data_IF_430234216231
#
_entry.id   IF_430234216231
#
_cell.length_a   1.000
_cell.length_b   1.000
_cell.length_c   1.000
_cell.angle_alpha   90.00
_cell.angle_beta   90.00
_cell.angle_gamma   90.00
#
_symmetry.space_group_name_H-M   'P 1'
#
loop_
_entity.id
_entity.type
_entity.pdbx_description
1 polymer ?
#
# COMPACT_ATOMS: atom_id res chain seq x y z
N UNK A 1 -44.72 39.67 40.74
CA UNK A 1 -43.52 38.93 40.64
C UNK A 1 -43.99 38.09 41.16
N UNK A 2 -43.66 36.69 40.23
CA UNK A 2 -42.50 36.28 40.43
C UNK A 2 -42.55 34.86 39.10
N UNK A 3 -41.53 34.94 37.93
CA UNK A 3 -40.95 33.60 37.30
C UNK A 3 -42.05 32.78 36.64
N UNK A 4 -42.41 32.82 35.52
CA UNK A 4 -42.42 31.25 34.74
C UNK A 4 -41.25 31.32 33.70
N UNK A 5 -40.54 30.65 34.24
CA UNK A 5 -39.33 30.06 33.22
C UNK A 5 -38.90 28.13 33.39
N UNK A 6 -39.55 27.70 32.63
CA UNK A 6 -39.45 26.06 32.45
C UNK A 6 -38.34 25.96 31.50
N UNK A 7 -37.69 25.41 32.25
CA UNK A 7 -36.89 23.98 31.54
C UNK A 7 -36.11 24.07 30.34
N UNK A 8 -34.89 24.90 30.33
CA UNK A 8 -33.46 24.89 29.13
C UNK A 8 -33.31 23.28 29.50
N UNK A 9 -33.81 22.30 28.95
CA UNK A 9 -32.98 20.98 28.90
C UNK A 9 -31.59 21.75 27.61
N UNK A 10 -30.10 21.72 28.11
CA UNK A 10 -29.35 21.87 27.33
C UNK A 10 -28.85 20.95 26.87
N UNK A 11 -29.33 19.83 25.72
CA UNK A 11 -29.40 18.72 24.55
C UNK A 11 -27.68 18.98 24.19
N UNK A 12 -26.46 19.23 24.35
CA UNK A 12 -25.59 19.52 24.36
C UNK A 12 -24.72 18.36 23.37
N UNK A 13 -25.22 18.08 22.21
CA UNK A 13 -24.90 16.67 21.55
C UNK A 13 -23.53 16.55 21.27
N UNK A 14 -22.45 16.08 21.92
CA UNK A 14 -21.23 16.01 21.76
C UNK A 14 -21.43 15.11 20.47
N UNK A 15 -21.20 15.94 19.23
CA UNK A 15 -20.38 15.81 18.23
C UNK A 15 -19.01 15.43 18.35
N UNK A 16 -18.51 14.07 18.83
CA UNK A 16 -17.30 13.73 18.78
C UNK A 16 -17.05 13.61 17.35
N UNK A 17 -15.77 14.42 16.61
CA UNK A 17 -15.63 13.80 15.16
C UNK A 17 -15.33 12.35 15.62
N UNK A 18 -15.82 11.40 15.09
CA UNK A 18 -15.63 9.88 14.92
C UNK A 18 -13.81 9.82 14.03
N UNK A 19 -12.97 10.37 14.33
CA UNK A 19 -11.83 9.70 13.64
C UNK A 19 -11.65 8.79 12.95
N UNK A 20 -12.41 8.32 11.45
CA UNK A 20 -11.91 7.31 10.76
C UNK A 20 -10.73 7.10 10.85
N UNK A 21 -9.99 5.96 11.19
CA UNK A 21 -9.12 5.75 10.58
C UNK A 21 -9.04 5.76 9.22
N UNK A 22 -8.38 6.39 8.42
CA UNK A 22 -8.28 6.88 7.31
C UNK A 22 -6.94 7.05 7.30
N UNK A 23 -6.18 6.43 6.16
CA UNK A 23 -4.97 6.34 5.82
C UNK A 23 -4.89 7.77 5.73
N UNK A 24 -3.72 8.26 5.63
CA UNK A 24 -2.66 10.03 5.47
C UNK A 24 -2.27 9.73 3.90
N UNK A 25 -2.86 9.33 3.23
CA UNK A 25 -2.10 9.39 1.32
C UNK A 25 -3.53 10.04 0.90
N UNK A 26 -2.23 11.07 0.75
CA UNK A 26 -3.75 12.07 0.08
C UNK A 26 -3.22 12.59 -1.62
N UNK A 27 -4.46 12.55 -2.22
CA UNK A 27 -4.57 12.27 -3.83
C UNK A 27 -3.41 13.54 -4.21
N UNK A 28 -2.94 13.09 -5.48
CA UNK A 28 -2.13 14.11 -6.08
C UNK A 28 -0.63 14.50 -5.21
N UNK A 29 -0.59 14.15 -4.23
CA UNK A 29 0.70 14.19 -2.99
C UNK A 29 1.31 13.23 -2.94
N UNK A 30 2.60 13.49 -3.03
CA UNK A 30 3.62 12.64 -2.72
C UNK A 30 3.28 11.63 -1.52
N UNK A 31 3.33 10.35 -1.52
CA UNK A 31 3.38 9.37 -0.22
C UNK A 31 4.17 9.82 0.95
N UNK A 32 4.20 10.02 2.22
CA UNK A 32 4.61 10.28 3.43
C UNK A 32 6.15 9.65 3.29
N UNK A 33 7.21 10.75 3.78
CA UNK A 33 8.37 9.69 3.62
C UNK A 33 8.74 8.77 4.79
N UNK A 34 9.09 8.04 3.92
CA UNK A 34 9.19 6.42 4.75
C UNK A 34 10.65 6.15 4.28
N UNK A 35 11.57 5.87 5.43
CA UNK A 35 12.70 4.90 5.26
C UNK A 35 13.01 3.49 5.41
N UNK A 36 12.98 2.67 5.02
CA UNK A 36 13.26 1.15 5.46
C UNK A 36 14.69 0.69 5.69
N UNK A 37 15.16 0.54 6.65
CA UNK A 37 16.52 0.20 7.14
C UNK A 37 16.95 -1.26 6.90
N UNK A 38 16.11 -1.59 7.68
CA UNK A 38 15.88 -3.37 7.85
C UNK A 38 15.45 -3.96 6.81
N UNK A 39 16.11 -4.73 6.39
CA UNK A 39 16.35 -5.65 5.04
C UNK A 39 15.77 -4.86 3.70
N UNK A 40 15.11 -3.63 4.01
CA UNK A 40 14.67 -2.90 2.69
C UNK A 40 14.10 -3.45 1.48
N UNK A 41 14.97 -3.19 0.33
CA UNK A 41 14.77 -3.57 -1.13
C UNK A 41 15.04 -5.04 -0.95
N UNK A 42 14.57 -6.31 -1.59
CA UNK A 42 14.97 -7.68 -2.09
C UNK A 42 15.57 -7.26 -3.56
N UNK A 43 16.90 -7.41 -3.50
CA UNK A 43 17.51 -7.48 -5.01
C UNK A 43 17.88 -8.83 -5.31
N UNK A 44 17.93 -9.31 -6.78
CA UNK A 44 18.48 -10.08 -7.05
C UNK A 44 19.54 -10.62 -8.19
N UNK A 45 20.78 -10.55 -7.69
CA UNK A 45 22.46 -11.02 -8.82
C UNK A 45 22.65 -11.92 -8.82
N UNK A 46 22.85 -13.02 -10.27
CA UNK A 46 23.26 -13.61 -10.37
C UNK A 46 22.54 -14.92 -9.43
N UNK A 47 21.09 -15.18 -9.25
CA UNK A 47 20.81 -16.11 -8.22
C UNK A 47 21.01 -15.86 -6.48
N UNK A 48 21.69 -15.05 -6.62
CA UNK A 48 21.71 -14.42 -5.12
C UNK A 48 20.81 -13.05 -4.35
N UNK A 49 20.35 -13.38 -3.34
CA UNK A 49 19.30 -12.39 -2.93
C UNK A 49 20.49 -11.51 -1.94
N UNK A 50 20.32 -10.18 -1.97
CA UNK A 50 20.42 -9.18 -1.30
C UNK A 50 19.50 -8.06 -0.72
N UNK A 51 20.15 -7.54 0.01
CA UNK A 51 18.59 -6.58 0.64
C UNK A 51 20.07 -5.50 0.57
N UNK A 52 18.89 -3.94 0.53
CA UNK A 52 19.47 -2.73 0.51
C UNK A 52 18.75 -1.58 1.59
N UNK A 53 18.84 -0.96 1.78
CA UNK A 53 17.97 0.47 2.68
C UNK A 53 17.18 0.64 1.31
N UNK A 54 15.98 1.01 1.56
CA UNK A 54 14.83 1.92 0.69
C UNK A 54 14.02 2.68 1.56
N UNK A 55 13.70 3.89 0.66
CA UNK A 55 12.46 5.15 0.64
C UNK A 55 11.96 5.47 0.10
N UNK A 56 10.87 5.82 0.09
CA UNK A 56 9.86 6.29 -0.49
C UNK A 56 9.93 7.64 -1.69
N UNK A 57 11.17 7.95 -1.53
CA UNK A 57 11.46 9.21 -2.35
C UNK A 57 12.38 8.36 -3.80
N UNK A 58 11.96 6.63 -4.02
CA UNK A 58 12.54 6.06 -4.75
C UNK A 58 11.52 5.95 -5.87
N UNK A 59 10.28 6.21 -5.24
CA UNK A 59 8.96 5.94 -6.07
C UNK A 59 8.73 6.59 -7.08
N UNK A 60 9.82 8.01 -7.48
CA UNK A 60 9.37 8.67 -8.53
C UNK A 60 10.04 7.42 -10.06
N UNK A 61 9.98 7.76 -11.26
CA UNK A 61 10.51 7.55 -12.07
C UNK A 61 9.59 6.88 -13.13
N UNK A 62 8.60 5.98 -12.89
CA UNK A 62 7.99 5.02 -13.25
C UNK A 62 6.09 5.00 -13.01
N UNK A 63 5.22 5.10 -13.87
CA UNK A 63 3.99 4.91 -13.04
C UNK A 63 4.07 3.50 -12.66
N UNK A 64 3.44 3.32 -10.90
CA UNK A 64 3.30 2.39 -10.35
C UNK A 64 1.75 1.98 -9.58
N UNK A 65 1.74 0.78 -9.61
CA UNK A 65 0.71 0.29 -8.00
C UNK A 65 1.79 -0.26 -7.02
N UNK A 66 1.45 0.60 -5.98
CA UNK A 66 2.34 0.23 -5.08
C UNK A 66 1.33 -0.23 -3.92
N UNK A 67 1.44 -1.74 -3.25
CA UNK A 67 1.09 -2.89 -2.74
C UNK A 67 1.43 -2.29 -1.36
N UNK A 68 1.08 -2.30 -0.28
CA UNK A 68 1.15 -2.41 0.97
C UNK A 68 0.25 -3.96 1.65
N UNK A 69 1.15 -5.00 2.24
CA UNK A 69 1.07 -5.87 2.22
C UNK A 69 1.30 -6.33 3.47
N UNK A 70 -0.03 -6.82 4.94
CA UNK A 70 0.55 -7.55 5.94
C UNK A 70 1.30 -8.90 5.97
N UNK A 71 2.00 -9.37 6.28
CA UNK A 71 2.88 -10.53 6.49
C UNK A 71 2.50 -11.79 6.50
N UNK A 72 0.80 -12.05 5.92
CA UNK A 72 -0.02 -12.78 6.03
C UNK A 72 -0.77 -13.24 4.90
N UNK A 73 -1.38 -14.39 4.69
CA UNK A 73 -1.82 -15.00 3.22
C UNK A 73 -2.92 -14.57 3.07
N UNK A 74 -3.89 -14.32 4.49
CA UNK A 74 -5.45 -13.34 4.28
C UNK A 74 -4.79 -12.02 3.65
N UNK A 75 -3.92 -11.62 3.89
CA UNK A 75 -3.68 -9.89 3.38
C UNK A 75 -3.23 -9.89 1.91
N UNK A 76 -2.42 -10.87 1.63
CA UNK A 76 -2.11 -11.29 -0.18
C UNK A 76 -3.31 -11.63 -1.04
N UNK A 77 -3.72 -12.71 -0.43
CA UNK A 77 -5.11 -12.84 -1.36
C UNK A 77 -5.96 -11.82 -1.60
N UNK A 78 -6.28 -10.55 -0.62
CA UNK A 78 -6.98 -9.21 -1.48
C UNK A 78 -6.87 -8.80 -2.56
N UNK A 79 -5.63 -9.05 -2.81
CA UNK A 79 -4.83 -8.57 -4.00
C UNK A 79 -4.53 -9.62 -5.07
N UNK A 80 -5.18 -10.70 -5.19
CA UNK A 80 -4.75 -11.82 -6.22
C UNK A 80 -5.58 -11.24 -7.68
N UNK A 81 -7.14 -10.56 -7.53
CA UNK A 81 -7.62 -10.14 -8.62
C UNK A 81 -6.76 -8.67 -9.49
N UNK A 82 -6.38 -7.70 -8.65
CA UNK A 82 -5.41 -6.65 -9.24
C UNK A 82 -4.37 -7.12 -9.52
N UNK A 83 -3.52 -8.33 -9.51
CA UNK A 83 -2.68 -8.76 -9.71
C UNK A 83 -2.72 -9.66 -11.27
N UNK A 84 -3.70 -10.29 -11.25
CA UNK A 84 -3.89 -11.11 -12.62
C UNK A 84 -4.38 -9.98 -13.71
N UNK A 85 -5.10 -9.03 -13.22
CA UNK A 85 -5.26 -7.78 -13.89
C UNK A 85 -4.43 -7.20 -14.48
N UNK A 86 -3.15 -6.89 -13.66
CA UNK A 86 -2.08 -6.14 -14.08
C UNK A 86 -1.26 -6.69 -15.07
N UNK A 87 -1.25 -8.29 -14.82
CA UNK A 87 -0.38 -8.97 -15.37
C UNK A 87 -0.91 -9.00 -17.11
N UNK A 88 -2.13 -9.42 -16.92
CA UNK A 88 -3.64 -9.71 -18.46
C UNK A 88 -2.74 -8.07 -19.01
N UNK A 89 -2.69 -7.10 -18.46
CA UNK A 89 -2.58 -5.85 -18.86
C UNK A 89 -1.80 -5.46 -19.87
N UNK A 90 -0.19 -5.80 -19.84
CA UNK A 90 0.55 -6.29 -20.49
C UNK A 90 1.73 -5.08 -20.74
N UNK A 91 1.45 -4.13 -19.28
CA UNK A 91 1.98 -3.00 -18.82
C UNK A 91 3.65 -2.91 -19.52
N UNK A 92 4.00 -1.99 -20.15
CA UNK A 92 5.47 -1.63 -20.43
C UNK A 92 6.31 -2.05 -19.14
N UNK A 93 7.36 -2.59 -18.96
CA UNK A 93 8.67 -2.82 -17.50
C UNK A 93 9.40 -1.60 -17.74
N UNK A 94 9.50 -1.07 -18.83
CA UNK A 94 10.50 0.55 -18.51
C UNK A 94 9.92 1.88 -17.79
N UNK A 95 8.38 1.51 -18.32
CA UNK A 95 7.38 2.99 -17.91
C UNK A 95 6.77 2.94 -16.67
N UNK A 96 6.73 1.03 -16.84
CA UNK A 96 5.52 0.56 -15.19
C UNK A 96 5.96 -0.25 -14.34
N UNK A 97 5.84 -0.16 -12.97
CA UNK A 97 6.68 -1.43 -11.73
C UNK A 97 5.23 -1.62 -10.76
N UNK A 98 5.07 -2.53 -10.64
CA UNK A 98 4.77 -2.78 -9.02
C UNK A 98 5.79 -3.44 -8.15
N UNK A 99 5.49 -2.04 -7.25
CA UNK A 99 5.90 -2.62 -6.22
C UNK A 99 5.25 -2.47 -5.06
N UNK A 100 5.78 -3.77 -4.12
CA UNK A 100 5.36 -4.67 -3.23
C UNK A 100 6.19 -4.19 -1.64
N UNK A 101 5.60 -3.65 -0.76
CA UNK A 101 5.95 -3.32 0.67
C UNK A 101 5.00 -4.68 1.34
N UNK A 102 5.53 -5.82 1.94
CA UNK A 102 5.35 -6.63 2.86
C UNK A 102 5.75 -5.95 3.92
N UNK A 103 4.96 -6.34 5.13
CA UNK A 103 5.21 -5.64 6.48
C UNK A 103 5.28 -6.80 7.61
N UNK A 104 6.47 -7.21 7.81
CA UNK A 104 6.86 -9.31 8.46
C UNK A 104 6.29 -8.61 9.68
N UNK A 105 6.56 -7.22 10.60
CA UNK A 105 6.13 -6.94 11.86
C UNK A 105 4.61 -7.54 12.18
N UNK A 106 3.63 -7.06 11.02
CA UNK A 106 2.21 -7.84 10.90
C UNK A 106 2.06 -9.34 10.53
N UNK A 107 3.18 -10.14 10.40
CA UNK A 107 3.37 -11.79 10.25
C UNK A 107 2.78 -12.47 11.59
N UNK A 108 1.99 -13.70 11.35
CA UNK A 108 1.73 -14.78 12.37
C UNK A 108 3.08 -15.09 12.64
N UNK A 109 3.27 -15.44 14.26
CA UNK A 109 4.20 -15.64 14.76
C UNK A 109 4.59 -17.39 14.08
N UNK A 110 5.97 -17.27 14.14
CA UNK A 110 6.72 -18.28 13.59
C UNK A 110 6.99 -18.32 11.81
N UNK A 111 5.56 -17.49 10.92
CA UNK A 111 5.47 -17.55 10.01
C UNK A 111 6.57 -16.71 9.12
N UNK A 112 7.40 -16.32 9.85
CA UNK A 112 8.38 -14.78 8.99
C UNK A 112 9.48 -15.48 7.95
N UNK A 113 9.61 -16.99 8.10
CA UNK A 113 10.83 -17.41 7.26
C UNK A 113 9.65 -17.69 6.00
N UNK A 114 8.60 -18.27 6.17
CA UNK A 114 8.05 -18.20 4.87
C UNK A 114 7.23 -17.42 3.91
N UNK A 115 7.10 -16.35 4.87
CA UNK A 115 6.64 -14.95 4.03
C UNK A 115 8.31 -14.34 3.03
N UNK A 116 9.22 -14.42 4.20
CA UNK A 116 10.43 -13.94 3.14
C UNK A 116 10.44 -15.09 2.12
N UNK A 117 10.58 -16.62 2.39
CA UNK A 117 10.92 -17.45 1.19
C UNK A 117 9.70 -17.07 0.09
N UNK A 118 8.28 -16.59 0.08
CA UNK A 118 7.46 -16.04 -0.74
C UNK A 118 7.89 -15.48 -1.45
N UNK A 119 8.66 -14.30 -0.48
CA UNK A 119 8.75 -12.95 -1.71
C UNK A 119 9.80 -13.14 -2.53
N UNK A 120 11.09 -14.30 -1.71
CA UNK A 120 11.87 -14.52 -2.83
C UNK A 120 11.57 -15.20 -4.14
N UNK A 121 10.71 -16.24 -3.76
CA UNK A 121 10.28 -16.92 -5.27
C UNK A 121 9.22 -15.80 -6.06
N UNK A 122 8.55 -15.31 -5.30
CA UNK A 122 8.31 -13.50 -6.41
C UNK A 122 9.01 -13.36 -7.34
N UNK A 123 10.32 -12.90 -6.33
CA UNK A 123 11.10 -11.82 -6.99
C UNK A 123 12.08 -12.71 -8.57
N UNK A 124 12.16 -13.66 -8.06
CA UNK A 124 12.71 -14.84 -9.15
C UNK A 124 11.54 -15.00 -10.02
N UNK A 125 9.90 -15.21 -9.83
CA UNK A 125 9.05 -15.39 -11.08
C UNK A 125 8.85 -14.11 -11.49
N UNK A 126 9.15 -12.99 -10.86
CA UNK A 126 8.60 -11.32 -11.57
C UNK A 126 9.82 -10.26 -11.36
N UNK A 127 11.03 -10.72 -12.26
CA UNK A 127 12.48 -9.71 -11.86
C UNK A 127 12.62 -8.36 -12.17
N UNK A 128 11.18 -7.86 -12.63
CA UNK A 128 10.73 -6.42 -12.84
C UNK A 128 10.13 -5.68 -11.96
N UNK A 129 9.81 -6.20 -10.88
CA UNK A 129 8.56 -6.35 -9.87
C UNK A 129 9.90 -5.49 -8.32
N UNK A 130 9.58 -4.96 -7.76
CA UNK A 130 9.94 -4.30 -6.71
C UNK A 130 9.71 -5.08 -5.51
N UNK A 131 10.34 -5.73 -4.43
CA UNK A 131 10.01 -6.19 -3.14
C UNK A 131 10.73 -5.48 -1.92
N UNK A 132 9.93 -4.94 -0.95
CA UNK A 132 10.35 -4.65 0.13
C UNK A 132 9.91 -4.95 1.75
N UNK A 133 10.79 -5.75 1.94
CA UNK A 133 10.44 -6.24 3.29
C UNK A 133 10.23 -5.02 4.52
N UNK A 134 9.57 -4.68 4.99
CA UNK A 134 9.15 -4.12 6.59
C UNK A 134 9.13 -4.88 7.45
N UNK A 135 10.68 -5.17 8.25
CA UNK A 135 10.76 -5.85 9.21
C UNK A 135 9.79 -4.68 10.99
N UNK A 136 9.56 -3.88 10.50
CA UNK A 136 9.22 -2.89 12.00
C UNK A 136 7.51 -2.26 11.59
N UNK A 137 6.99 -2.39 10.71
CA UNK A 137 5.84 -1.38 10.28
C UNK A 137 5.57 -0.34 10.00
N UNK A 138 7.46 -0.12 9.27
CA UNK A 138 7.02 1.63 9.31
C UNK A 138 6.19 2.09 8.42
N UNK A 139 6.14 1.47 7.19
CA UNK A 139 5.51 2.32 5.99
C UNK A 139 3.92 2.27 6.91
N UNK A 140 3.06 1.00 7.29
CA UNK A 140 1.47 1.05 7.69
C UNK A 140 1.78 2.29 9.09
N UNK A 141 2.80 2.30 9.71
CA UNK A 141 2.64 3.38 11.01
C UNK A 141 2.75 4.58 9.97
N UNK A 142 3.65 4.89 9.57
CA UNK A 142 3.84 6.73 8.58
C UNK A 142 2.48 6.63 7.82
N UNK A 143 1.84 5.79 7.29
CA UNK A 143 0.72 5.80 6.22
C UNK A 143 -0.25 5.70 6.87
N UNK A 144 -0.57 5.49 8.60
CA UNK A 144 -1.83 5.01 9.26
C UNK A 144 -2.50 4.09 8.23
N UNK A 145 -2.23 2.85 8.23
CA UNK A 145 -2.96 1.90 7.31
C UNK A 145 -3.35 0.98 8.40
N UNK A 146 -4.71 0.22 7.54
CA UNK A 146 -5.00 -0.97 9.15
C UNK A 146 -4.09 -2.31 9.39
N UNK A 147 -4.09 -2.60 10.15
CA UNK A 147 -2.99 -4.08 10.55
C UNK A 147 -4.01 -4.75 9.97
N UNK A 148 -3.33 -5.93 9.65
CA UNK A 148 -3.41 -7.35 9.19
C UNK A 148 -4.27 -7.01 7.64
N UNK A 149 -3.94 -6.31 7.43
CA UNK A 149 -5.10 -5.47 5.52
C UNK A 149 -3.66 -5.87 4.66
N UNK A 150 -4.13 -5.14 3.75
CA UNK A 150 -3.58 -4.99 2.30
C UNK A 150 -4.23 -3.41 1.70
N UNK A 151 -2.67 -2.38 1.46
CA UNK A 151 -3.41 -1.13 0.59
C UNK A 151 -2.55 -1.11 -0.96
N UNK A 152 -3.61 -0.87 -1.76
CA UNK A 152 -3.47 -0.27 -2.73
C UNK A 152 -3.35 0.94 -3.34
N UNK A 153 -2.05 1.59 -3.71
CA UNK A 153 -2.32 2.69 -4.03
C UNK A 153 -1.40 2.95 -5.59
N UNK A 154 -2.33 3.83 -6.42
CA UNK A 154 -1.60 3.83 -7.82
C UNK A 154 -0.98 5.54 -8.11
N UNK A 155 0.28 5.76 -8.20
CA UNK A 155 1.59 5.89 -8.34
C UNK A 155 1.83 6.45 -9.74
N UNK A 156 1.48 7.74 -10.14
CA UNK A 156 1.82 8.52 -11.18
C UNK A 156 3.42 8.68 -11.19
N UNK A 157 4.22 8.82 -12.41
CA UNK A 157 5.55 9.00 -12.74
C UNK A 157 6.83 9.61 -11.49
N UNK A 158 6.05 10.51 -11.29
CA UNK A 158 6.48 11.79 -10.42
C UNK A 158 6.11 11.05 -8.77
N UNK A 159 6.09 10.29 -8.73
CA UNK A 159 5.51 9.46 -7.13
C UNK A 159 4.19 10.11 -6.75
N UNK A 160 3.32 10.63 -7.45
CA UNK A 160 2.11 11.33 -6.43
C UNK A 160 1.26 10.24 -6.33
N UNK A 161 0.05 10.37 -5.74
CA UNK A 161 -0.94 9.21 -5.33
C UNK A 161 -1.91 9.89 -6.27
N UNK A 162 -2.32 9.11 -7.51
CA UNK A 162 -3.72 8.88 -8.62
C UNK A 162 -5.09 8.65 -7.68
N UNK A 163 -4.83 7.25 -7.08
CA UNK A 163 -5.95 6.51 -6.46
C UNK A 163 -5.21 5.68 -5.45
N UNK A 164 -5.90 5.40 -4.42
CA UNK A 164 -5.46 4.80 -3.27
C UNK A 164 -6.86 3.93 -2.83
N UNK A 165 -6.92 3.00 -2.50
CA UNK A 165 -8.05 2.27 -1.21
C UNK A 165 -6.70 0.89 -0.12
N UNK A 166 -7.42 1.48 1.29
CA UNK A 166 -6.94 0.37 2.41
C UNK A 166 -7.90 -0.80 2.67
N UNK A 167 -7.67 -1.55 1.62
CA UNK A 167 -9.00 -2.68 1.76
C UNK A 167 -9.03 -3.83 0.39
N UNK A 168 -9.45 -4.28 0.55
CA UNK A 168 -9.95 -5.47 -0.73
C UNK A 168 -10.46 -4.58 -1.69
N UNK A 169 -10.18 -4.74 -3.05
CA UNK A 169 -10.99 -3.91 -4.28
C UNK A 169 -11.72 -4.32 -4.95
N UNK A 170 -12.64 -4.29 -5.53
CA UNK A 170 -14.13 -4.64 -5.84
C UNK A 170 -13.64 -4.47 -7.55
N UNK A 171 -14.39 -5.81 -8.10
CA UNK A 171 -14.04 -5.59 -9.63
C UNK A 171 -14.18 -4.72 -10.09
N UNK A 172 -14.54 -3.90 -10.19
CA UNK A 172 -14.88 -2.24 -10.34
C UNK A 172 -13.78 -1.68 -10.31
N UNK A 173 -13.49 -1.67 -9.37
CA UNK A 173 -12.01 -0.66 -8.50
C UNK A 173 -10.78 -1.46 -9.16
N UNK A 174 -10.85 -3.10 -9.84
CA UNK A 174 -9.91 -3.42 -10.47
C UNK A 174 -9.79 -3.07 -12.03
N UNK A 175 -11.36 -2.72 -12.58
CA UNK A 175 -10.73 -2.70 -13.86
C UNK A 175 -10.53 -0.74 -13.64
N UNK A 176 -11.15 0.13 -13.06
CA UNK A 176 -10.73 1.36 -12.55
C UNK A 176 -9.41 1.41 -12.41
N UNK A 177 -8.64 1.09 -11.77
CA UNK A 177 -7.33 0.73 -11.29
C UNK A 177 -6.59 0.80 -12.60
N UNK A 178 -6.60 -0.35 -13.58
CA UNK A 178 -6.18 -0.24 -14.92
C UNK A 178 -5.78 0.27 -16.04
N UNK A 179 -7.69 1.06 -15.79
CA UNK A 179 -7.91 2.02 -17.02
C UNK A 179 -7.46 2.82 -16.47
N UNK A 180 -6.57 3.69 -15.09
CA UNK A 180 -6.02 4.84 -14.80
C UNK A 180 -4.33 4.40 -15.06
N UNK A 181 -4.03 3.25 -15.01
CA UNK A 181 -2.51 2.68 -15.73
C UNK A 181 -2.40 3.48 -16.84
N UNK A 182 -3.44 2.84 -17.81
CA UNK A 182 -3.14 3.36 -19.64
C UNK A 182 -3.30 4.57 -19.60
N UNK A 183 -4.48 5.37 -18.50
CA UNK A 183 -4.27 6.68 -19.15
C UNK A 183 -3.08 7.51 -18.42
N UNK A 184 -1.98 6.43 -17.45
CA UNK A 184 -1.27 7.50 -16.59
C UNK A 184 -0.09 7.23 -17.81
N UNK A 185 0.26 5.81 -18.28
CA UNK A 185 1.22 5.75 -19.46
C UNK A 185 0.88 5.65 -20.82
N UNK A 186 -0.44 6.51 -21.04
CA UNK A 186 -0.16 7.56 -22.40
C UNK A 186 0.26 8.75 -22.62
N UNK A 187 0.86 9.66 -21.29
CA UNK A 187 1.48 11.09 -20.69
C UNK A 187 2.53 10.26 -21.66
#
# INVERSE_FOLDING_TARGET
MTMTLRKILAMSCLLLPIMACAHNLEDNQRVPPVGIADRGELTLNKDEFSYKNWNSAQLAGKVRVLLHIAGRTSAKEKNATLIEAIKSAGLPHDRYQTTTIVNTDDAIPGSGMFVRSSIESNKKLYPWSQFIVDSNGVARNAWQLKEEGSAVIVLDKDGRVQWVKDGALTQQEVQQVVDLLHKLLSK
#
